data_IF_905862720924
#
_entry.id   IF_905862720924
#
_cell.length_a   1.000
_cell.length_b   1.000
_cell.length_c   1.000
_cell.angle_alpha   90.00
_cell.angle_beta   90.00
_cell.angle_gamma   90.00
#
_symmetry.space_group_name_H-M   'P 1'
#
loop_
_entity.id
_entity.type
_entity.pdbx_description
1 polymer ?
#
# COMPACT_ATOMS: atom_id res chain seq x y z
N UNK A 1 -5.40 30.03 -6.79
CA UNK A 1 -4.49 28.42 -5.83
C UNK A 1 -5.29 27.81 -4.38
N UNK A 2 -6.21 28.79 -4.19
CA UNK A 2 -6.90 28.06 -2.49
C UNK A 2 -7.87 26.76 -3.05
N UNK A 3 -8.20 26.72 -3.65
CA UNK A 3 -9.56 25.51 -4.08
C UNK A 3 -8.70 23.72 -3.63
N UNK A 4 -7.04 24.26 -3.65
CA UNK A 4 -6.54 22.56 -3.79
C UNK A 4 -6.01 22.23 -2.64
N UNK A 5 -5.75 23.66 -1.49
CA UNK A 5 -5.29 23.41 0.04
C UNK A 5 -6.34 22.76 0.66
N UNK A 6 -7.60 22.98 0.42
CA UNK A 6 -8.49 22.22 1.40
C UNK A 6 -8.90 20.92 0.81
N UNK A 7 -8.12 19.85 -0.25
CA UNK A 7 -8.76 18.82 0.10
C UNK A 7 -7.36 17.58 -0.55
N UNK A 8 -6.62 18.09 0.74
CA UNK A 8 -5.01 17.45 1.12
C UNK A 8 -4.67 17.67 2.28
N UNK A 9 -4.51 15.88 2.48
CA UNK A 9 -4.34 16.25 4.05
C UNK A 9 -3.29 16.99 4.71
N UNK A 10 -3.63 17.35 6.09
CA UNK A 10 -2.81 18.28 6.56
C UNK A 10 -1.38 17.92 6.31
N UNK A 11 -0.69 16.80 6.37
CA UNK A 11 0.92 17.01 6.37
C UNK A 11 1.30 16.88 5.46
N UNK A 12 1.09 16.87 4.06
CA UNK A 12 1.23 16.66 2.69
C UNK A 12 1.17 19.07 2.36
N UNK A 13 0.47 19.72 3.08
CA UNK A 13 0.33 20.89 3.37
C UNK A 13 1.70 21.65 3.29
N UNK A 14 2.27 20.96 4.20
CA UNK A 14 3.65 21.65 4.74
C UNK A 14 4.77 21.58 3.10
N UNK A 15 4.42 20.86 2.62
CA UNK A 15 5.75 20.30 1.10
C UNK A 15 5.05 20.94 0.13
N UNK A 16 3.66 21.71 0.34
CA UNK A 16 2.86 22.13 -0.91
C UNK A 16 2.89 23.69 -0.81
N UNK A 17 3.35 23.94 0.22
CA UNK A 17 3.29 25.90 1.08
C UNK A 17 4.70 26.54 -0.01
N UNK A 18 5.84 25.77 -0.30
CA UNK A 18 6.98 26.47 -1.52
C UNK A 18 6.02 26.50 -2.82
N UNK A 19 5.52 25.80 -2.83
CA UNK A 19 4.93 25.80 -4.50
C UNK A 19 4.22 27.23 -5.43
N UNK A 20 4.78 27.44 -6.40
CA UNK A 20 4.22 28.85 -6.68
C UNK A 20 3.28 28.65 -7.51
N UNK A 21 3.07 27.11 -8.37
CA UNK A 21 2.97 27.28 -9.77
C UNK A 21 1.35 25.70 -9.02
N UNK A 22 0.49 25.64 -9.96
CA UNK A 22 -0.36 24.52 -9.90
C UNK A 22 0.23 23.34 -10.44
N UNK A 23 1.17 23.43 -11.25
CA UNK A 23 1.75 22.87 -11.59
C UNK A 23 2.93 22.16 -10.72
N UNK A 24 3.71 22.75 -10.04
CA UNK A 24 4.62 21.96 -8.83
C UNK A 24 3.94 21.89 -7.87
N UNK A 25 2.26 21.86 -7.79
CA UNK A 25 1.90 21.62 -6.67
C UNK A 25 1.34 20.01 -7.10
N UNK A 26 1.19 19.88 -8.25
CA UNK A 26 0.14 18.76 -8.79
C UNK A 26 1.69 17.46 -8.50
N UNK A 27 3.21 18.32 -9.51
CA UNK A 27 4.05 17.26 -9.20
C UNK A 27 4.47 17.07 -7.81
N UNK A 28 4.72 17.60 -6.91
CA UNK A 28 4.90 17.47 -5.66
C UNK A 28 4.39 16.60 -5.31
N UNK A 29 2.40 16.44 -5.04
CA UNK A 29 1.76 15.24 -4.84
C UNK A 29 1.66 14.06 -5.68
N UNK A 30 1.83 14.24 -7.01
CA UNK A 30 2.20 12.99 -7.57
C UNK A 30 3.50 12.27 -7.34
N UNK A 31 4.60 13.02 -6.92
CA UNK A 31 5.54 12.79 -6.11
C UNK A 31 5.09 11.96 -4.66
N UNK A 32 5.01 12.81 -3.97
CA UNK A 32 4.59 11.69 -2.63
C UNK A 32 3.16 10.90 -2.63
N UNK A 33 2.67 11.33 -2.88
CA UNK A 33 1.66 9.80 -3.48
C UNK A 33 2.06 8.69 -4.16
N UNK A 34 3.06 8.66 -5.45
CA UNK A 34 3.88 7.79 -5.76
C UNK A 34 4.95 6.93 -4.51
N UNK A 35 5.10 8.11 -3.88
CA UNK A 35 6.61 7.37 -2.90
C UNK A 35 5.35 6.53 -1.47
N UNK A 36 4.71 6.83 -1.48
CA UNK A 36 3.43 6.47 -0.36
C UNK A 36 2.76 5.15 -0.68
N UNK A 37 2.51 5.15 -1.90
CA UNK A 37 2.26 4.07 -3.15
C UNK A 37 3.02 3.13 -2.59
N UNK A 38 4.30 3.23 -2.94
CA UNK A 38 5.45 2.17 -3.54
C UNK A 38 5.80 1.64 -1.72
N UNK A 39 5.56 2.67 -0.92
CA UNK A 39 6.41 2.43 0.61
C UNK A 39 5.20 1.23 0.95
N UNK A 40 3.66 1.87 0.84
CA UNK A 40 2.33 0.76 1.25
C UNK A 40 2.74 -0.42 0.20
N UNK A 41 3.32 -0.68 -0.98
CA UNK A 41 3.64 -2.02 -1.71
C UNK A 41 3.90 -2.97 -0.91
N UNK A 42 5.72 -2.18 -0.73
CA UNK A 42 6.41 -2.54 -0.02
C UNK A 42 6.08 -3.41 1.50
N UNK A 43 5.51 -3.06 1.90
CA UNK A 43 4.83 -3.26 3.26
C UNK A 43 3.91 -4.15 3.02
N UNK A 44 2.86 -4.60 2.25
CA UNK A 44 2.24 -5.48 1.87
C UNK A 44 2.87 -6.64 1.67
N UNK A 45 4.04 -6.40 0.51
CA UNK A 45 4.43 -7.60 0.16
C UNK A 45 5.15 -8.48 1.59
N UNK A 46 6.16 -7.36 2.42
CA UNK A 46 6.58 -8.14 3.63
C UNK A 46 5.94 -8.60 4.62
N UNK A 47 4.69 -7.75 4.35
CA UNK A 47 3.32 -8.45 5.40
C UNK A 47 2.80 -9.70 4.64
N UNK A 48 2.67 -10.46 3.77
CA UNK A 48 2.88 -11.00 2.58
C UNK A 48 3.82 -12.47 2.83
N UNK A 49 5.00 -11.99 2.98
CA UNK A 49 6.36 -12.88 2.90
C UNK A 49 6.61 -13.58 4.58
N UNK A 50 5.88 -12.67 5.73
CA UNK A 50 6.14 -12.83 6.90
C UNK A 50 5.02 -13.61 7.94
N UNK A 51 3.63 -13.63 7.27
CA UNK A 51 3.02 -13.88 7.31
C UNK A 51 3.04 -15.33 8.30
N UNK A 52 2.85 -15.92 9.21
CA UNK A 52 2.64 -17.12 9.51
C UNK A 52 1.23 -17.23 10.69
N UNK A 53 0.88 -18.23 10.38
CA UNK A 53 -0.50 -19.09 11.01
C UNK A 53 -0.30 -18.83 12.38
N UNK A 54 0.87 -18.92 13.15
CA UNK A 54 0.70 -19.43 14.86
C UNK A 54 -0.51 -19.81 14.93
N UNK A 55 -1.25 -18.89 16.06
CA UNK A 55 -2.55 -19.73 16.87
C UNK A 55 -3.43 -19.21 16.29
N UNK A 56 -3.29 -18.75 15.47
CA UNK A 56 -4.85 -18.51 14.16
C UNK A 56 -5.49 -20.06 13.85
N UNK A 57 -7.06 -19.98 13.35
CA UNK A 57 -7.05 -21.26 12.59
C UNK A 57 -6.76 -21.06 11.03
N UNK A 58 -6.30 -22.34 10.50
CA UNK A 58 -6.44 -22.03 8.70
C UNK A 58 -7.53 -21.03 8.20
N UNK A 59 -8.33 -20.96 8.15
CA UNK A 59 -9.48 -20.78 7.55
C UNK A 59 -9.07 -18.73 7.89
N UNK A 60 -8.92 -19.24 9.01
CA UNK A 60 -8.50 -17.25 9.39
C UNK A 60 -7.29 -16.67 8.59
N UNK A 61 -6.19 -17.88 8.74
CA UNK A 61 -4.94 -17.34 8.17
C UNK A 61 -4.82 -17.29 6.54
N UNK A 62 -5.71 -18.23 6.18
CA UNK A 62 -6.01 -18.14 4.31
C UNK A 62 -6.84 -17.10 3.85
N UNK A 63 -7.27 -16.51 4.43
CA UNK A 63 -8.57 -15.32 4.59
C UNK A 63 -7.44 -14.20 4.67
N UNK A 64 -6.83 -13.96 5.21
CA UNK A 64 -5.57 -12.88 5.59
C UNK A 64 -4.83 -13.24 4.34
N UNK A 65 -4.30 -13.72 4.12
CA UNK A 65 -3.32 -14.05 2.73
C UNK A 65 -4.29 -13.51 1.33
N UNK A 66 -5.37 -13.99 1.26
CA UNK A 66 -5.97 -13.56 0.51
C UNK A 66 -6.61 -11.94 0.37
N UNK A 67 -6.68 -11.21 1.69
CA UNK A 67 -7.20 -10.40 1.98
C UNK A 67 -5.98 -9.23 1.33
N UNK A 68 -4.41 -9.62 1.86
CA UNK A 68 -3.03 -9.19 1.60
C UNK A 68 -2.99 -9.21 0.02
N UNK A 69 -3.47 -10.23 -0.57
CA UNK A 69 -3.66 -10.05 -1.98
C UNK A 69 -4.54 -9.06 -2.79
N UNK A 70 -5.60 -9.22 -2.09
CA UNK A 70 -6.21 -7.84 -2.86
C UNK A 70 -5.94 -6.75 -2.45
N UNK A 71 -5.65 -6.26 -1.54
CA UNK A 71 -4.91 -4.99 -1.41
C UNK A 71 -3.31 -4.49 -2.15
N UNK A 72 -3.21 -5.75 -2.73
CA UNK A 72 -1.49 -5.80 -3.77
C UNK A 72 -2.05 -5.36 -4.70
N UNK A 73 -3.46 -5.97 -5.13
CA UNK A 73 -3.79 -5.57 -6.55
C UNK A 73 -4.12 -4.34 -6.68
N UNK A 74 -5.17 -3.76 -6.05
CA UNK A 74 -5.70 -2.49 -5.46
C UNK A 74 -5.01 -1.39 -5.43
N UNK A 75 -3.67 -2.21 -5.56
CA UNK A 75 -2.59 -0.56 -5.27
C UNK A 75 -1.30 -0.90 -6.65
N UNK A 76 -1.86 -1.78 -7.52
CA UNK A 76 -1.70 -1.90 -8.75
C UNK A 76 -0.60 -3.19 -8.79
N UNK A 77 -0.18 -3.88 -7.57
CA UNK A 77 0.79 -4.62 -7.54
C UNK A 77 0.56 -5.82 -7.29
N UNK A 78 -0.30 -6.46 -8.32
CA UNK A 78 -0.77 -8.26 -8.43
C UNK A 78 -0.04 -9.14 -8.11
N UNK A 79 -0.18 -10.34 -7.72
CA UNK A 79 0.38 -10.96 -7.01
C UNK A 79 -0.22 -12.04 -7.66
N UNK A 80 0.37 -12.76 -8.67
CA UNK A 80 0.20 -14.48 -8.91
C UNK A 80 -0.21 -15.16 -8.02
N UNK A 81 -1.06 -16.04 -8.80
CA UNK A 81 -2.46 -16.80 -7.86
C UNK A 81 -1.40 -17.93 -6.49
N UNK A 82 -0.41 -18.47 -7.53
CA UNK A 82 0.73 -19.45 -7.41
C UNK A 82 1.79 -18.84 -6.33
N UNK A 83 1.86 -17.82 -6.30
CA UNK A 83 2.61 -16.80 -4.85
C UNK A 83 1.58 -17.13 -3.57
N UNK A 84 0.71 -16.31 -3.95
CA UNK A 84 -0.38 -16.69 -2.59
C UNK A 84 -0.39 -17.92 -2.11
N UNK A 85 -0.50 -19.03 -3.24
CA UNK A 85 -0.51 -20.63 -2.58
C UNK A 85 0.66 -20.97 -1.73
N UNK A 86 1.94 -20.76 -2.14
CA UNK A 86 3.24 -20.84 -1.62
C UNK A 86 3.36 -20.38 -0.32
N UNK A 87 2.95 -18.69 -0.61
CA UNK A 87 2.74 -17.97 1.01
C UNK A 87 1.79 -18.67 1.80
N UNK A 88 0.82 -19.06 1.49
CA UNK A 88 -0.23 -20.22 2.39
C UNK A 88 0.72 -21.10 3.00
N UNK A 89 1.26 -22.20 2.11
CA UNK A 89 2.02 -23.15 2.40
C UNK A 89 3.55 -22.88 3.38
N UNK A 90 4.27 -21.73 2.92
CA UNK A 90 5.24 -21.30 3.62
C UNK A 90 4.86 -21.04 5.37
N UNK A 91 3.73 -20.79 5.18
CA UNK A 91 3.10 -19.91 6.65
C UNK A 91 2.27 -21.29 7.50
N UNK A 92 2.18 -22.03 7.06
CA UNK A 92 1.46 -23.48 7.75
C UNK A 92 2.80 -24.17 9.27
N UNK A 93 3.90 -24.06 8.35
CA UNK A 93 4.90 -23.88 9.35
C UNK A 93 5.27 -23.78 10.42
#
# INVERSE_FOLDING_TARGET
MVSLFSSIHKDVIGHVTECETSFEIWKTLERLYNQASMARALQLKRQLNTLKKGSSSISSFVLRIKNLGAELRSSGQAVSESHLIQSVLNGLG
#
